data_IF_719179296531
#
_entry.id   IF_719179296531
#
_cell.length_a   1.000
_cell.length_b   1.000
_cell.length_c   1.000
_cell.angle_alpha   90.00
_cell.angle_beta   90.00
_cell.angle_gamma   90.00
#
_symmetry.space_group_name_H-M   'P 1'
#
loop_
_entity.id
_entity.type
_entity.pdbx_description
1 polymer ?
#
# COMPACT_ATOMS: atom_id res chain seq x y z
N UNK A 1 -24.50 -0.29 -12.70
CA UNK A 1 -23.30 -0.50 -13.74
C UNK A 1 -22.40 -1.90 -13.47
N UNK A 2 -21.85 -2.74 -14.29
CA UNK A 2 -21.61 -3.51 -13.93
C UNK A 2 -19.82 -3.64 -13.38
N UNK A 3 -19.86 -4.06 -12.24
CA UNK A 3 -18.39 -3.92 -11.58
C UNK A 3 -17.23 -4.39 -12.12
N UNK A 4 -16.20 -3.92 -13.07
CA UNK A 4 -15.45 -4.26 -13.62
C UNK A 4 -13.60 -3.89 -12.87
N UNK A 5 -13.25 -4.78 -12.47
CA UNK A 5 -11.95 -4.90 -11.42
C UNK A 5 -10.48 -4.79 -12.41
N UNK A 6 -9.40 -3.83 -11.93
CA UNK A 6 -8.27 -4.17 -12.40
C UNK A 6 -7.17 -4.77 -11.49
N UNK A 7 -6.77 -5.35 -11.80
CA UNK A 7 -5.85 -6.16 -10.78
C UNK A 7 -4.28 -5.88 -11.01
N UNK A 8 -3.73 -5.36 -10.30
CA UNK A 8 -2.83 -4.33 -10.27
C UNK A 8 -1.41 -4.88 -9.72
N UNK A 9 -0.22 -5.83 -10.06
CA UNK A 9 0.40 -6.17 -9.40
C UNK A 9 1.72 -5.01 -9.51
N UNK A 10 1.82 -4.85 -7.74
CA UNK A 10 3.36 -3.69 -8.13
C UNK A 10 4.68 -4.85 -7.74
N UNK A 11 5.51 -4.01 -7.87
CA UNK A 11 7.14 -4.98 -8.22
C UNK A 11 7.68 -3.97 -7.68
N UNK A 12 8.26 -4.46 -6.03
CA UNK A 12 9.20 -3.57 -5.38
C UNK A 12 10.61 -3.36 -6.09
N UNK A 13 10.95 -4.64 -6.74
CA UNK A 13 11.78 -4.74 -7.61
C UNK A 13 11.95 -5.51 -8.77
N UNK A 14 12.53 -5.04 -10.25
CA UNK A 14 12.57 -5.80 -11.50
C UNK A 14 12.60 -7.57 -11.17
N UNK A 15 11.32 -7.80 -11.32
CA UNK A 15 11.51 -9.73 -10.95
C UNK A 15 10.89 -10.35 -12.09
N UNK A 16 11.00 -10.04 -13.24
CA UNK A 16 10.19 -10.37 -14.58
C UNK A 16 10.20 -11.96 -14.51
N UNK A 17 10.75 -12.64 -13.61
CA UNK A 17 10.18 -14.14 -13.92
C UNK A 17 9.34 -14.11 -12.81
N UNK A 18 8.66 -13.69 -11.95
CA UNK A 18 7.21 -13.49 -11.42
C UNK A 18 6.26 -13.16 -12.17
N UNK A 19 6.59 -12.81 -13.48
CA UNK A 19 5.09 -11.93 -14.20
C UNK A 19 4.25 -12.91 -14.66
N UNK A 20 4.78 -14.11 -15.39
CA UNK A 20 4.06 -15.64 -15.69
C UNK A 20 3.62 -16.14 -14.69
N UNK A 21 4.52 -16.44 -13.50
CA UNK A 21 3.85 -16.83 -12.26
C UNK A 21 2.10 -16.56 -11.89
N UNK A 22 2.82 -15.22 -12.01
CA UNK A 22 1.70 -14.71 -11.36
C UNK A 22 0.23 -14.37 -12.62
N UNK A 23 0.64 -14.45 -13.65
CA UNK A 23 -0.58 -14.98 -14.44
C UNK A 23 -0.86 -16.07 -14.21
N UNK A 24 -0.43 -17.40 -13.69
CA UNK A 24 -0.92 -18.55 -14.34
C UNK A 24 -1.56 -18.73 -12.36
N UNK A 25 -1.69 -17.97 -11.89
CA UNK A 25 -2.09 -17.89 -10.20
C UNK A 25 -2.89 -17.02 -10.17
N UNK A 26 -3.49 -15.84 -11.19
CA UNK A 26 -4.46 -15.26 -11.37
C UNK A 26 -5.57 -15.42 -12.68
N UNK A 27 -4.72 -15.52 -13.59
CA UNK A 27 -6.09 -15.68 -15.23
C UNK A 27 -6.76 -15.92 -14.95
N UNK A 28 -7.62 -17.20 -13.86
CA UNK A 28 -8.65 -17.98 -14.21
C UNK A 28 -9.36 -16.98 -13.46
N UNK A 29 -9.05 -16.39 -12.57
CA UNK A 29 -9.98 -15.17 -11.00
C UNK A 29 -9.84 -13.84 -11.78
N UNK A 30 -9.18 -13.06 -12.28
CA UNK A 30 -9.26 -11.66 -13.00
C UNK A 30 -9.01 -11.53 -14.73
N UNK A 31 -9.38 -10.97 -14.79
CA UNK A 31 -9.51 -11.14 -16.43
C UNK A 31 -8.69 -9.88 -16.85
N UNK A 32 -8.61 -8.89 -16.13
CA UNK A 32 -7.97 -7.49 -16.11
C UNK A 32 -6.37 -7.80 -15.22
N UNK A 33 -5.53 -7.90 -15.55
CA UNK A 33 -4.15 -8.25 -14.99
C UNK A 33 -2.64 -6.96 -15.52
N UNK A 34 -2.69 -6.49 -14.71
CA UNK A 34 -1.25 -5.20 -15.42
C UNK A 34 -0.37 -5.46 -14.33
N UNK A 35 0.94 -5.45 -14.69
CA UNK A 35 2.55 -5.67 -13.78
C UNK A 35 2.56 -4.19 -14.00
N UNK A 36 2.83 -3.66 -13.09
CA UNK A 36 3.41 -2.38 -12.11
C UNK A 36 5.52 -2.62 -12.34
N UNK A 37 5.91 -2.49 -12.90
CA UNK A 37 7.48 -3.68 -13.33
C UNK A 37 8.68 -1.97 -13.66
N UNK A 38 9.53 -2.10 -12.23
CA UNK A 38 10.43 -0.94 -12.30
C UNK A 38 11.20 -0.94 -13.59
N UNK A 39 11.91 -0.61 -13.80
CA UNK A 39 12.73 0.37 -15.46
C UNK A 39 12.47 -1.09 -16.53
N UNK A 40 11.37 -2.15 -17.01
CA UNK A 40 11.26 -3.06 -17.43
C UNK A 40 11.31 -2.41 -19.25
N UNK A 41 12.41 -3.64 -20.03
CA UNK A 41 12.25 -2.83 -21.13
C UNK A 41 11.61 -3.99 -22.53
N UNK A 42 10.81 -5.09 -21.50
CA UNK A 42 10.58 -5.96 -22.30
C UNK A 42 9.38 -5.71 -23.00
N UNK A 43 8.57 -6.00 -23.55
CA UNK A 43 7.84 -6.17 -24.44
C UNK A 43 6.00 -6.68 -24.40
N UNK A 44 5.85 -7.29 -23.11
CA UNK A 44 4.15 -8.01 -22.74
C UNK A 44 3.51 -6.64 -22.78
N UNK A 45 2.51 -6.99 -23.12
CA UNK A 45 1.01 -5.93 -23.67
C UNK A 45 0.54 -5.11 -22.46
N UNK A 46 0.39 -6.02 -20.77
CA UNK A 46 0.02 -6.06 -20.06
C UNK A 46 1.35 -5.58 -19.06
N UNK A 47 2.16 -5.25 -19.38
CA UNK A 47 3.19 -4.55 -17.83
C UNK A 47 3.77 -3.04 -18.38
N UNK A 48 3.53 -2.70 -17.43
CA UNK A 48 3.63 -1.02 -17.66
C UNK A 48 4.59 -0.95 -17.18
N UNK A 49 5.83 -0.06 -17.21
CA UNK A 49 6.98 0.20 -17.13
C UNK A 49 7.06 1.43 -16.36
N UNK A 50 7.80 1.85 -15.13
CA UNK A 50 7.67 2.58 -14.28
C UNK A 50 9.11 3.40 -13.48
N UNK A 51 9.31 4.29 -13.54
CA UNK A 51 10.69 5.06 -13.60
C UNK A 51 10.91 5.57 -11.94
N UNK A 52 11.10 4.96 -10.69
CA UNK A 52 11.36 5.44 -9.29
C UNK A 52 11.87 4.76 -8.47
N UNK A 53 12.23 4.93 -7.38
CA UNK A 53 12.69 4.13 -6.43
C UNK A 53 11.76 3.17 -6.07
N UNK A 54 11.78 2.24 -5.15
CA UNK A 54 11.01 1.63 -4.34
C UNK A 54 10.92 1.87 -2.79
N UNK A 55 11.85 2.80 -2.34
CA UNK A 55 11.02 3.45 -1.37
C UNK A 55 10.00 4.54 -1.72
N UNK A 56 9.43 4.60 -3.01
CA UNK A 56 8.62 5.76 -2.98
C UNK A 56 7.92 5.19 -4.20
N UNK A 57 7.53 3.67 -4.17
CA UNK A 57 6.70 3.30 -4.92
C UNK A 57 5.19 3.70 -5.57
N UNK A 58 4.80 4.52 -4.56
CA UNK A 58 3.46 5.38 -4.47
C UNK A 58 3.86 6.34 -5.92
N UNK A 59 4.75 6.15 -6.50
CA UNK A 59 4.57 7.24 -7.50
C UNK A 59 4.83 5.68 -8.61
N UNK A 60 5.02 4.91 -8.69
CA UNK A 60 4.60 3.58 -9.54
C UNK A 60 3.13 3.70 -10.09
N UNK A 61 2.15 3.70 -8.77
CA UNK A 61 0.58 4.02 -8.89
C UNK A 61 0.28 5.19 -9.87
N UNK A 62 1.15 6.21 -9.35
CA UNK A 62 0.82 7.16 -10.22
C UNK A 62 1.23 7.37 -11.97
N UNK A 63 2.10 6.32 -12.04
CA UNK A 63 2.96 6.64 -13.86
C UNK A 63 1.80 5.82 -14.14
N UNK A 64 1.35 4.55 -13.35
CA UNK A 64 0.47 3.48 -14.27
C UNK A 64 -1.03 3.87 -14.51
N UNK A 65 -1.58 4.71 -13.79
CA UNK A 65 -2.86 5.34 -13.77
C UNK A 65 -2.98 6.14 -15.17
N UNK A 66 -2.37 6.76 -15.64
CA UNK A 66 -2.58 7.10 -16.91
C UNK A 66 -2.87 5.76 -18.32
N UNK A 67 -2.09 5.03 -18.25
CA UNK A 67 -2.15 3.86 -19.12
C UNK A 67 -3.75 3.01 -18.76
N UNK A 68 -4.45 3.12 -17.77
CA UNK A 68 -5.82 2.48 -17.38
C UNK A 68 -6.91 3.86 -17.34
N UNK A 69 -6.68 4.85 -17.04
CA UNK A 69 -7.37 5.70 -17.08
C UNK A 69 -8.58 5.63 -19.13
N UNK A 70 -9.68 5.71 -18.48
CA UNK A 70 -10.62 5.67 -19.53
C UNK A 70 -10.72 3.83 -20.37
N UNK A 71 -10.50 2.91 -19.65
CA UNK A 71 -10.56 1.93 -19.53
C UNK A 71 -11.85 1.13 -19.15
N UNK A 72 -12.54 2.04 -18.74
CA UNK A 72 -13.66 1.65 -18.03
C UNK A 72 -13.85 0.80 -16.90
N UNK A 73 -12.85 0.90 -16.22
CA UNK A 73 -12.90 -0.08 -14.73
C UNK A 73 -13.30 1.23 -13.86
N UNK A 74 -13.80 -0.02 -12.68
CA UNK A 74 -14.92 0.76 -11.90
C UNK A 74 -14.08 0.75 -10.51
N UNK A 75 -13.00 -0.50 -10.40
CA UNK A 75 -12.46 -0.80 -8.96
C UNK A 75 -10.83 -1.06 -9.50
N UNK A 76 -9.75 -0.67 -9.00
CA UNK A 76 -8.57 -1.19 -8.73
C UNK A 76 -7.82 -2.03 -7.65
N UNK A 77 -7.91 -3.08 -8.25
CA UNK A 77 -7.34 -4.11 -7.04
C UNK A 77 -5.59 -3.63 -6.68
N UNK A 78 -4.74 -3.60 -5.99
CA UNK A 78 -3.34 -3.47 -5.97
C UNK A 78 -3.04 -4.81 -5.16
N UNK A 79 -1.86 -5.51 -5.57
CA UNK A 79 -1.41 -6.20 -4.50
C UNK A 79 0.07 -6.25 -4.68
N UNK A 80 1.34 -6.41 -4.14
CA UNK A 80 2.99 -6.45 -4.51
C UNK A 80 2.86 -8.50 -4.85
N UNK A 81 3.77 -7.93 -5.57
CA UNK A 81 4.63 -9.46 -6.56
C UNK A 81 4.78 -10.83 -5.55
N UNK A 82 5.04 -10.33 -4.19
CA UNK A 82 5.37 -11.54 -3.53
C UNK A 82 4.17 -11.40 -2.43
N UNK A 83 2.91 -11.38 -2.72
CA UNK A 83 1.04 -11.26 -1.89
C UNK A 83 0.62 -12.50 -2.71
N UNK A 84 -0.22 -13.64 -2.22
CA UNK A 84 -1.30 -14.42 -2.83
C UNK A 84 -2.50 -14.02 -2.21
N UNK A 85 -3.29 -13.59 -2.87
CA UNK A 85 -4.57 -12.97 -2.49
C UNK A 85 -5.47 -14.67 -2.60
N UNK A 86 -6.28 -15.04 -1.06
CA UNK A 86 -6.57 -15.66 -0.12
C UNK A 86 -7.82 -16.47 -2.25
N UNK A 87 -7.22 -18.09 -2.34
CA UNK A 87 -7.67 -18.50 -3.91
C UNK A 87 -8.98 -18.22 -3.99
N UNK A 88 -10.14 -18.15 -3.31
CA UNK A 88 -11.26 -18.08 -3.25
C UNK A 88 -11.99 -16.66 -3.76
N UNK A 89 -10.96 -15.51 -3.85
CA UNK A 89 -11.33 -14.48 -4.19
C UNK A 89 -11.30 -14.38 -6.12
N UNK A 90 -12.01 -13.48 -6.50
CA UNK A 90 -12.23 -13.33 -7.92
C UNK A 90 -12.55 -11.63 -8.12
N UNK A 91 -12.69 -11.32 -9.76
CA UNK A 91 -13.07 -10.00 -9.87
C UNK A 91 -14.40 -9.73 -9.32
N UNK A 92 -15.52 -10.89 -9.40
CA UNK A 92 -16.85 -10.93 -9.65
C UNK A 92 -17.48 -11.08 -8.09
N UNK A 93 -16.44 -11.70 -7.26
CA UNK A 93 -16.82 -11.38 -5.34
C UNK A 93 -15.79 -10.64 -4.83
N UNK A 94 -15.11 -10.51 -4.53
CA UNK A 94 -13.96 -9.68 -4.14
C UNK A 94 -14.41 -8.43 -2.84
N UNK A 95 -15.31 -7.49 -3.67
CA UNK A 95 -15.84 -6.61 -2.80
C UNK A 95 -16.92 -7.02 -1.99
N UNK A 96 -17.75 -7.67 -2.54
CA UNK A 96 -18.86 -8.80 -1.70
C UNK A 96 -17.89 -9.57 -0.51
N UNK A 97 -17.39 -10.38 -0.49
CA UNK A 97 -16.43 -11.13 0.11
C UNK A 97 -15.63 -10.52 1.57
N UNK A 98 -15.16 -9.89 0.98
CA UNK A 98 -14.72 -8.82 1.39
C UNK A 98 -15.22 -7.94 2.90
N UNK A 99 -16.57 -7.82 2.83
CA UNK A 99 -18.00 -6.77 3.09
C UNK A 99 -18.13 -6.13 3.11
N UNK A 100 -17.37 -4.95 1.81
CA UNK A 100 -17.28 -4.00 1.65
C UNK A 100 -18.74 -3.31 0.87
N UNK A 101 -18.85 -2.42 0.65
CA UNK A 101 -19.61 -1.65 -0.27
C UNK A 101 -19.07 -1.00 -1.70
N UNK A 102 -19.69 -0.93 -2.35
CA UNK A 102 -19.08 -0.78 -4.32
C UNK A 102 -18.22 0.98 -4.16
N UNK A 103 -18.54 1.33 -2.89
CA UNK A 103 -17.57 2.94 -3.30
C UNK A 103 -16.95 2.98 -2.16
N UNK A 104 -16.75 1.65 -1.33
CA UNK A 104 -15.49 2.02 -0.26
C UNK A 104 -14.41 1.48 -0.77
N UNK A 105 -13.46 1.75 -0.09
CA UNK A 105 -11.73 1.72 -0.20
C UNK A 105 -11.51 0.95 0.59
N UNK A 106 -10.22 0.18 0.60
CA UNK A 106 -9.43 -0.55 1.52
C UNK A 106 -8.28 -0.18 1.61
N UNK A 107 -7.45 -0.32 2.78
CA UNK A 107 -6.17 -0.87 3.04
C UNK A 107 -5.90 -1.50 4.33
N UNK A 108 -5.20 -2.22 4.27
CA UNK A 108 -4.91 -3.31 6.00
C UNK A 108 -4.91 -2.99 7.03
N UNK A 109 -4.29 -1.78 7.23
CA UNK A 109 -4.39 -1.10 8.37
C UNK A 109 -3.69 0.54 8.13
N UNK A 110 -3.73 1.40 8.93
CA UNK A 110 -3.16 2.48 9.09
C UNK A 110 -2.42 2.38 10.36
N UNK A 111 -1.01 3.41 10.58
CA UNK A 111 -0.23 3.67 11.59
C UNK A 111 -0.46 4.82 12.07
N UNK A 112 -0.86 5.05 13.15
CA UNK A 112 -1.16 6.37 13.83
C UNK A 112 -0.14 6.58 14.54
N UNK A 113 0.70 7.65 14.29
CA UNK A 113 1.86 7.69 15.10
C UNK A 113 1.97 8.50 15.97
N UNK A 114 0.93 8.93 16.57
CA UNK A 114 1.03 9.55 18.16
C UNK A 114 0.33 8.50 19.17
N UNK A 115 -0.11 7.69 18.44
CA UNK A 115 -0.81 6.63 19.54
C UNK A 115 0.35 5.08 19.48
N UNK A 116 1.52 5.34 18.37
CA UNK A 116 2.47 3.70 18.58
C UNK A 116 2.81 3.63 19.74
N UNK A 117 3.17 2.08 20.30
CA UNK A 117 3.53 2.54 21.92
C UNK A 117 5.40 1.67 21.13
N UNK A 118 5.43 1.89 19.90
CA UNK A 118 7.06 0.89 19.44
C UNK A 118 7.68 1.94 18.49
N UNK A 119 8.79 1.99 18.28
CA UNK A 119 9.43 2.43 17.25
C UNK A 119 9.32 1.89 16.51
N UNK A 120 9.11 3.44 15.43
CA UNK A 120 9.14 2.75 13.49
C UNK A 120 9.70 3.98 12.74
N UNK A 121 9.07 4.60 12.28
CA UNK A 121 9.58 6.01 11.01
C UNK A 121 9.28 7.45 11.86
N UNK A 122 8.88 7.34 12.70
CA UNK A 122 8.38 8.58 13.16
C UNK A 122 9.80 9.90 12.90
N UNK A 123 10.81 9.79 13.22
CA UNK A 123 12.38 10.42 12.95
C UNK A 123 12.03 11.04 11.22
N UNK A 124 11.72 9.92 10.50
CA UNK A 124 11.41 10.01 9.23
C UNK A 124 10.33 10.87 8.69
N UNK A 125 9.32 11.13 9.00
CA UNK A 125 7.63 12.13 9.33
C UNK A 125 8.42 13.37 9.35
N UNK A 126 8.85 13.14 10.77
CA UNK A 126 9.37 14.38 11.76
C UNK A 126 10.26 15.34 10.70
N UNK A 127 11.12 14.82 9.75
CA UNK A 127 12.14 15.20 8.89
C UNK A 127 11.44 16.12 7.49
N UNK A 128 10.07 15.07 7.28
CA UNK A 128 9.44 15.21 6.15
C UNK A 128 9.09 16.75 5.77
N UNK A 129 8.84 17.61 4.61
CA UNK A 129 8.68 18.83 4.07
C UNK A 129 8.03 18.64 2.23
N UNK A 130 6.57 19.11 2.62
CA UNK A 130 6.05 19.40 1.08
C UNK A 130 6.89 20.35 0.34
N UNK A 131 7.54 21.30 0.24
CA UNK A 131 7.94 22.21 -0.03
C UNK A 131 9.54 21.81 -0.43
N UNK A 132 10.24 21.36 -1.69
CA UNK A 132 11.29 20.87 -1.66
C UNK A 132 11.65 21.53 -2.84
N UNK A 133 13.33 22.19 -3.27
CA UNK A 133 13.46 23.04 -4.36
C UNK A 133 13.29 21.55 -5.73
N UNK A 134 12.94 22.59 -6.58
CA UNK A 134 12.60 21.97 -8.20
C UNK A 134 11.71 21.01 -8.22
N UNK A 135 10.66 20.87 -6.81
CA UNK A 135 9.18 20.30 -6.65
C UNK A 135 8.05 20.84 -6.84
N UNK A 136 7.05 20.77 -7.71
CA UNK A 136 5.84 22.10 -7.15
C UNK A 136 4.87 20.84 -6.64
N UNK A 137 4.89 20.23 -5.71
CA UNK A 137 4.12 19.55 -4.50
C UNK A 137 2.85 20.02 -4.01
N UNK A 138 3.22 21.35 -3.39
CA UNK A 138 2.85 21.74 -2.92
C UNK A 138 1.65 22.49 -3.38
N UNK A 139 1.55 22.87 -4.90
CA UNK A 139 0.34 23.08 -5.20
C UNK A 139 -1.11 22.05 -5.56
N UNK A 140 -0.69 21.39 -5.32
CA UNK A 140 -1.21 19.96 -5.72
C UNK A 140 -1.99 18.82 -4.46
N UNK A 141 -1.32 19.56 -3.76
CA UNK A 141 -1.77 18.23 -2.23
C UNK A 141 -2.44 19.74 -1.30
N UNK A 142 -3.62 19.15 -1.03
CA UNK A 142 -4.65 19.69 0.01
C UNK A 142 -3.63 20.93 1.07
N UNK A 143 -4.15 21.62 1.58
CA UNK A 143 -3.84 22.65 2.88
C UNK A 143 -3.48 21.53 4.00
N UNK A 144 -3.00 22.00 4.94
CA UNK A 144 -3.01 21.38 6.41
C UNK A 144 -4.13 21.73 6.58
N UNK A 145 -5.18 22.50 6.39
CA UNK A 145 -6.46 22.43 7.53
C UNK A 145 -7.32 21.55 6.65
N UNK A 146 -7.54 21.54 5.38
CA UNK A 146 -7.93 20.53 4.64
C UNK A 146 -7.86 19.30 4.63
N UNK A 147 -6.34 18.77 4.62
CA UNK A 147 -5.34 17.77 5.48
C UNK A 147 -6.04 17.52 6.79
N UNK A 148 -6.12 18.31 7.83
CA UNK A 148 -6.72 17.58 9.02
C UNK A 148 -8.22 17.95 9.22
N UNK A 149 -9.27 18.47 8.42
CA UNK A 149 -10.06 17.83 8.58
C UNK A 149 -10.71 16.72 7.99
N UNK A 150 -9.49 16.28 7.01
CA UNK A 150 -10.11 15.02 6.53
C UNK A 150 -9.04 13.49 7.59
N UNK A 151 -8.13 14.42 8.35
CA UNK A 151 -7.80 13.30 9.30
C UNK A 151 -9.04 12.94 10.21
N UNK A 152 -9.52 14.42 10.98
CA UNK A 152 -10.39 14.25 11.59
C UNK A 152 -11.79 13.22 11.35
N UNK A 153 -12.03 13.26 10.10
CA UNK A 153 -12.95 12.31 9.91
C UNK A 153 -12.86 10.70 10.34
N UNK A 154 -11.48 10.52 10.24
CA UNK A 154 -10.78 9.24 10.11
C UNK A 154 -10.26 8.83 11.67
N UNK A 155 -10.98 9.77 12.36
CA UNK A 155 -9.81 9.79 14.14
C UNK A 155 -8.89 9.91 14.08
N UNK A 156 -7.86 10.59 12.94
CA UNK A 156 -6.62 10.73 13.13
C UNK A 156 -6.14 11.40 13.49
N UNK A 157 -4.72 11.67 14.71
CA UNK A 157 -4.44 12.44 15.38
C UNK A 157 -3.17 12.83 14.76
N UNK A 158 -3.38 14.56 14.44
CA UNK A 158 -2.51 15.19 14.31
C UNK A 158 -1.50 16.42 14.85
N UNK A 159 -1.78 15.87 16.05
CA UNK A 159 -1.04 16.81 17.79
C UNK A 159 0.56 16.34 17.85
N UNK A 160 1.48 16.80 18.32
CA UNK A 160 2.63 16.40 18.61
C UNK A 160 3.18 15.01 19.00
N UNK A 161 4.12 14.47 17.93
CA UNK A 161 4.32 12.78 18.18
C UNK A 161 4.70 13.00 19.55
N UNK A 162 4.11 11.92 20.44
CA UNK A 162 5.24 11.59 21.92
C UNK A 162 6.44 10.93 22.13
N UNK A 163 6.94 11.59 23.25
CA UNK A 163 8.53 11.31 22.95
C UNK A 163 8.50 9.66 23.17
N UNK A 164 7.25 9.01 24.11
CA UNK A 164 7.71 7.98 25.01
C UNK A 164 7.72 6.54 24.15
N UNK A 165 7.33 5.90 22.94
CA UNK A 165 7.87 4.78 22.33
C UNK A 165 9.18 4.93 21.73
N UNK A 166 9.91 5.38 22.71
CA UNK A 166 11.57 5.53 21.98
C UNK A 166 12.42 5.17 22.73
N UNK A 167 12.83 5.71 23.80
CA UNK A 167 13.86 6.14 24.52
C UNK A 167 13.19 4.48 25.61
N UNK A 168 12.49 4.07 25.72
CA UNK A 168 12.69 2.31 26.13
C UNK A 168 13.24 1.33 25.97
N UNK A 169 13.40 1.72 24.30
CA UNK A 169 13.80 -0.06 23.86
C UNK A 169 15.27 0.30 23.50
N UNK A 170 15.46 1.74 22.81
CA UNK A 170 16.42 1.24 22.17
C UNK A 170 17.70 3.04 22.35
N UNK A 171 18.30 3.45 23.31
CA UNK A 171 18.90 4.34 23.33
C UNK A 171 19.69 5.17 22.56
N UNK A 172 20.21 4.38 21.64
CA UNK A 172 20.80 5.09 19.83
C UNK A 172 19.91 5.68 19.31
N UNK A 173 18.76 6.26 19.42
CA UNK A 173 17.43 6.55 19.04
C UNK A 173 17.75 7.91 19.47
N UNK A 174 17.89 7.80 20.78
CA UNK A 174 17.41 9.45 21.81
C UNK A 174 18.90 10.24 20.85
N UNK A 175 19.74 10.33 20.48
CA UNK A 175 20.18 11.33 19.78
C UNK A 175 19.52 11.90 18.37
N UNK A 176 19.18 11.21 17.69
CA UNK A 176 18.17 10.87 16.60
C UNK A 176 16.56 11.91 16.88
N UNK A 177 15.77 11.64 17.91
CA UNK A 177 14.70 12.07 18.20
C UNK A 177 14.97 13.75 18.78
N UNK A 178 16.29 13.67 19.57
CA UNK A 178 16.68 15.29 20.37
C UNK A 178 16.79 15.82 19.04
N UNK A 179 17.42 15.84 18.25
CA UNK A 179 18.05 16.53 16.96
C UNK A 179 16.63 16.79 16.30
N UNK A 180 15.59 16.08 16.54
CA UNK A 180 14.03 16.76 15.71
C UNK A 180 12.88 16.41 16.20
N UNK A 181 13.39 17.03 18.00
CA UNK A 181 12.54 17.25 18.88
C UNK A 181 11.46 18.33 18.43
N UNK A 182 11.62 19.60 17.65
CA UNK A 182 11.57 20.94 17.47
C UNK A 182 10.06 20.20 16.36
N UNK A 183 10.59 19.22 15.78
CA UNK A 183 9.70 18.77 14.71
C UNK A 183 8.34 17.66 14.47
N UNK A 184 8.26 17.58 16.37
CA UNK A 184 7.02 16.33 16.29
C UNK A 184 5.82 16.88 15.98
N UNK A 185 5.21 18.24 15.65
CA UNK A 185 4.27 18.34 14.73
C UNK A 185 4.92 18.79 13.69
N UNK A 186 4.24 17.78 12.94
CA UNK A 186 4.90 17.44 11.57
C UNK A 186 4.23 18.71 10.54
N UNK A 187 5.02 18.93 9.65
CA UNK A 187 5.06 20.68 8.97
C UNK A 187 3.93 19.93 7.65
N UNK A 188 3.22 18.64 7.77
CA UNK A 188 2.35 18.10 6.93
C UNK A 188 1.48 17.46 8.05
N UNK A 189 0.58 16.94 7.61
CA UNK A 189 -0.45 15.62 8.62
C UNK A 189 -0.12 14.41 7.49
N UNK A 190 0.37 13.32 8.70
CA UNK A 190 0.88 11.96 8.18
C UNK A 190 0.41 11.19 8.38
N UNK A 191 -0.09 9.59 8.29
CA UNK A 191 -0.37 8.87 8.06
C UNK A 191 0.30 7.25 7.98
N UNK A 192 0.90 7.00 9.03
CA UNK A 192 1.36 5.44 8.13
C UNK A 192 0.28 4.34 7.26
N UNK A 193 1.18 3.19 6.91
CA UNK A 193 -0.09 2.19 6.90
C UNK A 193 0.66 1.05 5.94
N UNK A 194 -0.17 -0.17 6.33
CA UNK A 194 0.52 -1.33 5.30
C UNK A 194 0.01 -0.93 3.61
N UNK A 195 0.86 -0.94 2.83
CA UNK A 195 0.66 -0.62 0.86
C UNK A 195 0.59 -1.39 0.67
N UNK A 196 0.89 -3.05 0.63
CA UNK A 196 0.98 -3.74 -0.24
C UNK A 196 -0.11 -4.26 -1.05
N UNK A 197 -1.73 -3.40 -0.24
CA UNK A 197 -2.80 -4.13 -0.39
C UNK A 197 -3.89 -3.22 -0.29
N UNK A 198 -4.05 -2.54 -1.48
CA UNK A 198 -5.38 -1.70 -1.88
C UNK A 198 -6.60 -2.34 -2.80
N UNK A 199 -7.49 -1.84 -2.45
CA UNK A 199 -8.59 -1.79 -3.35
C UNK A 199 -9.50 -0.61 -3.36
N UNK A 200 -9.25 0.27 -5.04
CA UNK A 200 -9.51 1.33 -5.01
C UNK A 200 -10.80 1.88 -5.62
N UNK A 201 -11.67 2.62 -5.63
CA UNK A 201 -13.01 2.77 -6.53
C UNK A 201 -12.51 4.01 -7.25
N UNK A 202 -13.17 3.72 -8.69
CA UNK A 202 -12.57 4.54 -9.61
C UNK A 202 -13.20 6.46 -9.87
N UNK A 203 -13.58 6.44 -8.94
CA UNK A 203 -13.77 7.94 -8.58
C UNK A 203 -12.98 8.45 -7.74
N UNK A 204 -11.75 7.99 -7.14
CA UNK A 204 -11.04 9.11 -6.36
C UNK A 204 -9.66 8.27 -7.04
N UNK A 205 -9.58 7.72 -7.95
CA UNK A 205 -8.15 7.34 -8.63
C UNK A 205 -7.34 8.77 -9.37
N UNK A 206 -8.33 9.89 -9.68
CA UNK A 206 -7.53 10.85 -10.83
C UNK A 206 -6.53 11.69 -9.06
N UNK A 207 -7.00 11.62 -7.95
CA UNK A 207 -6.79 12.93 -7.11
C UNK A 207 -6.04 11.65 -6.33
N UNK A 208 -6.09 10.39 -6.10
CA UNK A 208 -5.23 10.07 -4.95
C UNK A 208 -3.68 9.03 -6.07
N UNK A 209 -4.15 9.28 -7.57
CA UNK A 209 -2.58 9.32 -8.46
C UNK A 209 -2.28 10.42 -8.34
N UNK A 210 -2.78 11.53 -8.25
CA UNK A 210 -2.09 12.90 -8.19
C UNK A 210 -1.11 12.95 -7.05
N UNK A 211 -1.92 12.93 -6.44
CA UNK A 211 -0.79 12.72 -3.97
C UNK A 211 -0.25 11.56 -4.42
N UNK A 212 -0.16 10.63 -4.74
CA UNK A 212 0.91 9.65 -4.96
C UNK A 212 1.64 10.19 -5.45
N UNK A 213 1.68 10.70 -6.59
CA UNK A 213 2.69 11.36 -7.20
C UNK A 213 3.38 12.65 -6.70
N UNK A 214 2.87 13.27 -6.26
CA UNK A 214 3.23 14.30 -5.72
C UNK A 214 4.23 14.21 -4.32
N UNK A 215 4.34 13.06 -3.40
CA UNK A 215 4.60 12.37 -2.32
C UNK A 215 6.01 11.53 -2.95
N UNK A 216 5.61 11.15 -4.31
CA UNK A 216 6.80 10.82 -4.71
C UNK A 216 8.12 11.42 -5.14
N UNK A 217 7.05 12.52 -5.81
CA UNK A 217 8.53 13.59 -6.14
C UNK A 217 9.37 14.33 -4.97
N UNK A 218 8.43 14.59 -3.77
CA UNK A 218 8.89 14.62 -2.79
C UNK A 218 9.92 13.93 -1.75
N UNK A 219 10.19 12.18 -2.37
CA UNK A 219 10.67 11.48 -1.22
C UNK A 219 10.10 10.96 0.07
N UNK A 220 8.88 11.02 0.20
CA UNK A 220 8.14 10.59 1.15
C UNK A 220 7.53 9.53 1.23
N UNK A 221 8.28 8.31 2.33
CA UNK A 221 8.02 7.14 2.27
C UNK A 221 7.04 6.22 2.29
N UNK A 222 6.76 5.39 0.97
CA UNK A 222 5.62 4.64 0.47
C UNK A 222 4.56 4.27 1.82
N UNK A 223 5.11 3.72 2.69
CA UNK A 223 4.26 3.45 4.24
C UNK A 223 3.88 4.73 4.75
N UNK A 224 4.04 6.30 4.24
CA UNK A 224 3.06 7.42 4.43
C UNK A 224 2.64 8.03 3.87
N UNK A 225 3.39 8.13 2.39
CA UNK A 225 2.83 7.84 1.32
C UNK A 225 1.44 7.84 0.38
N UNK A 226 1.03 6.28 0.89
CA UNK A 226 -0.06 5.64 0.30
C UNK A 226 -1.03 6.05 1.04
N UNK A 227 -1.26 5.45 2.53
CA UNK A 227 -1.77 5.78 3.25
C UNK A 227 -2.65 7.17 3.70
N UNK A 228 -1.29 8.23 3.56
CA UNK A 228 -1.90 9.46 3.75
C UNK A 228 -2.89 9.91 2.26
N UNK A 229 -2.44 9.36 0.73
CA UNK A 229 -2.90 10.25 -0.53
C UNK A 229 -4.17 9.37 -0.05
N UNK A 230 -4.73 7.99 0.43
CA UNK A 230 -6.04 7.32 0.44
C UNK A 230 -7.12 8.24 1.48
N UNK A 231 -6.17 8.52 2.64
CA UNK A 231 -7.18 9.04 3.62
C UNK A 231 -7.71 10.85 2.90
N UNK A 232 -6.90 11.58 2.31
CA UNK A 232 -6.77 12.47 1.44
C UNK A 232 -7.76 12.43 -0.08
N UNK A 233 -8.23 11.14 -0.37
CA UNK A 233 -8.45 11.40 -1.56
C UNK A 233 -10.44 10.52 -1.42
N UNK A 234 -10.79 9.80 -0.32
CA UNK A 234 -11.75 9.22 0.21
C UNK A 234 -12.33 9.77 1.39
N UNK A 235 -13.58 9.74 1.34
CA UNK A 235 -14.60 9.80 2.76
C UNK A 235 -15.28 8.13 3.38
N UNK A 236 -14.85 6.73 2.33
CA UNK A 236 -15.25 5.86 2.67
C UNK A 236 -13.87 5.03 2.78
N UNK A 237 -13.17 4.50 3.55
CA UNK A 237 -12.34 3.85 3.64
C UNK A 237 -12.18 2.38 5.12
N UNK A 238 -12.34 1.67 4.39
CA UNK A 238 -12.18 0.24 5.22
C UNK A 238 -11.16 -0.83 5.91
N UNK A 239 -10.94 -0.77 6.57
CA UNK A 239 -9.57 -2.01 7.11
C UNK A 239 -9.91 -3.07 7.13
N UNK A 240 -8.88 -4.13 7.35
CA UNK A 240 -9.26 -5.53 8.02
C UNK A 240 -9.65 -5.79 8.80
N UNK A 241 -9.83 -4.75 10.04
CA UNK A 241 -10.47 -4.55 11.22
C UNK A 241 -11.93 -5.40 10.87
N UNK A 242 -12.50 -3.84 9.74
CA UNK A 242 -13.94 -4.28 9.50
C UNK A 242 -14.47 -5.02 8.68
N UNK A 243 -13.66 -6.32 8.31
CA UNK A 243 -13.67 -7.11 7.17
C UNK A 243 -14.40 -8.60 8.18
N UNK A 244 -14.79 -9.64 7.36
CA UNK A 244 -14.50 -11.03 8.46
C UNK A 244 -13.06 -11.92 8.26
N UNK A 245 -12.39 -11.07 6.84
CA UNK A 245 -11.23 -11.42 7.03
C UNK A 245 -10.16 -10.92 8.41
N UNK A 246 -9.01 -11.43 7.95
CA UNK A 246 -7.38 -11.14 9.11
C UNK A 246 -6.39 -10.71 7.93
N UNK A 247 -5.77 -10.28 8.59
CA UNK A 247 -4.18 -9.46 7.46
C UNK A 247 -3.63 -10.95 7.54
N UNK A 248 -2.62 -11.15 6.63
CA UNK A 248 -1.70 -12.21 6.67
C UNK A 248 -0.49 -11.84 6.27
N UNK A 249 -0.24 -10.91 6.83
CA UNK A 249 1.24 -10.02 6.94
C UNK A 249 2.21 -11.36 8.05
N UNK A 250 3.39 -11.52 7.59
CA UNK A 250 3.67 -12.43 8.20
C UNK A 250 5.86 -11.54 8.53
N UNK A 251 6.00 -11.77 9.51
CA UNK A 251 6.99 -11.18 9.91
C UNK A 251 8.28 -11.67 10.17
N UNK A 252 9.31 -11.71 9.73
CA UNK A 252 10.49 -12.64 10.51
C UNK A 252 10.42 -12.71 11.55
N UNK A 253 10.61 -13.95 12.59
CA UNK A 253 10.70 -15.32 12.12
C UNK A 253 9.40 -15.60 11.56
N UNK A 254 8.35 -15.66 11.78
CA UNK A 254 6.98 -16.32 11.29
C UNK A 254 7.13 -17.34 9.95
N UNK A 255 7.59 -15.88 8.94
CA UNK A 255 7.78 -16.36 7.31
C UNK A 255 8.03 -17.83 7.32
N UNK A 256 9.29 -18.17 8.10
CA UNK A 256 10.46 -19.65 7.78
C UNK A 256 9.29 -20.73 7.98
N UNK A 257 8.92 -20.45 9.85
CA UNK A 257 7.98 -21.60 9.96
C UNK A 257 6.80 -21.90 9.38
N UNK A 258 6.35 -20.72 8.62
CA UNK A 258 4.92 -21.07 7.58
C UNK A 258 5.41 -21.88 6.76
N UNK A 259 6.55 -21.39 5.87
CA UNK A 259 6.63 -21.62 4.72
C UNK A 259 7.03 -23.09 4.58
N UNK A 260 7.44 -23.31 6.11
CA UNK A 260 8.66 -25.10 5.63
C UNK A 260 6.74 -25.97 6.09
N UNK A 261 6.21 -25.47 6.82
CA UNK A 261 4.55 -26.43 6.95
C UNK A 261 4.43 -26.48 5.75
N UNK A 262 4.72 -25.79 4.49
CA UNK A 262 4.31 -26.26 3.23
C UNK A 262 5.18 -26.85 2.39
N UNK A 263 6.91 -26.91 2.74
CA UNK A 263 7.60 -27.67 2.25
C UNK A 263 8.32 -26.34 0.97
N UNK A 264 7.66 -25.27 0.85
CA UNK A 264 7.70 -24.59 0.13
C UNK A 264 7.41 -24.53 -0.82
N UNK A 265 6.17 -25.72 -1.31
CA UNK A 265 5.63 -26.04 -2.57
C UNK A 265 4.28 -25.03 -2.42
N UNK A 266 4.05 -24.34 -3.52
CA UNK A 266 2.72 -23.45 -3.93
C UNK A 266 1.48 -24.05 -4.51
N UNK A 267 1.61 -24.95 -4.68
CA UNK A 267 0.06 -25.72 -4.99
C UNK A 267 -0.27 -26.61 -3.57
N UNK A 268 0.81 -26.87 -2.89
CA UNK A 268 0.29 -27.43 -1.45
C UNK A 268 -0.44 -26.05 -0.25
N UNK A 269 0.11 -24.72 -0.37
CA UNK A 269 -0.64 -23.69 0.33
C UNK A 269 -1.56 -23.57 -0.55
N UNK A 270 -1.95 -23.36 -1.86
CA UNK A 270 -3.34 -22.98 -2.34
C UNK A 270 -4.46 -23.98 -2.01
N UNK A 271 -3.81 -25.41 -2.38
CA UNK A 271 -4.98 -26.46 -1.49
C UNK A 271 -5.48 -26.27 0.32
N UNK A 272 -4.24 -25.90 0.62
CA UNK A 272 -4.83 -25.68 2.38
C UNK A 272 -4.79 -24.48 2.60
N UNK A 273 -4.87 -23.58 2.47
CA UNK A 273 -4.59 -21.99 2.38
C UNK A 273 -5.46 -21.75 3.78
N UNK A 274 -4.75 -21.01 4.43
CA UNK A 274 -5.57 -20.89 5.39
C UNK A 274 -6.97 -19.47 5.72
N UNK A 275 -7.95 -20.36 5.68
CA UNK A 275 -9.38 -19.92 5.33
C UNK A 275 -9.83 -18.78 5.90
N UNK A 276 -9.27 -17.93 7.02
CA UNK A 276 -9.19 -16.58 7.06
C UNK A 276 -8.71 -15.96 6.92
N UNK A 277 -7.54 -15.77 6.12
CA UNK A 277 -6.31 -15.02 5.75
C UNK A 277 -6.89 -14.14 4.10
N UNK A 278 -6.66 -13.04 4.16
CA UNK A 278 -7.03 -12.14 2.99
C UNK A 278 -6.12 -12.77 2.17
N UNK A 279 -5.20 -12.59 2.36
CA UNK A 279 -3.64 -12.79 1.11
C UNK A 279 -2.99 -13.21 2.61
N UNK A 280 -1.97 -13.64 1.78
CA UNK A 280 -0.32 -14.04 2.78
C UNK A 280 0.57 -12.81 1.98
N UNK A 281 1.92 -12.61 2.81
CA UNK A 281 2.72 -11.93 2.17
C UNK A 281 3.75 -11.34 3.54
N UNK A 282 5.02 -12.55 3.02
CA UNK A 282 5.58 -12.68 1.56
C UNK A 282 5.42 -13.74 1.23
N UNK A 283 5.56 -14.38 0.28
CA UNK A 283 5.34 -15.54 -0.45
C UNK A 283 6.46 -14.93 -1.56
N UNK A 284 7.77 -15.45 -1.75
CA UNK A 284 9.18 -15.09 -2.69
C UNK A 284 8.69 -16.69 -3.68
N UNK A 285 7.86 -15.90 -4.36
CA UNK A 285 8.35 -17.10 -5.48
C UNK A 285 8.84 -17.80 -5.79
N UNK A 286 10.33 -17.01 -5.98
CA UNK A 286 11.90 -18.04 -6.75
C UNK A 286 12.31 -18.74 -5.45
N UNK A 287 11.61 -19.11 -4.14
CA UNK A 287 11.61 -20.09 -3.16
C UNK A 287 10.66 -21.10 -3.34
N UNK A 288 9.55 -20.72 -3.73
CA UNK A 288 7.99 -21.99 -3.39
C UNK A 288 8.28 -22.19 -5.21
N UNK A 289 8.44 -23.60 -5.01
CA UNK A 289 7.85 -24.54 -6.49
C UNK A 289 6.84 -24.69 -6.69
#
# INVERSE_FOLDING_TARGET
MSCTIALLIIYNHRYDKNIKRLEEIYDNRFSHIYHIVPFYDGDLPNVIPVYESSYYFSGYISQAYPHLKGKGYTHFFVVADDMIIHPVLNENNLIEKMGLAEDECYIDYLLKLQELTYPWRQTEAMKYKVKQKGVEAAQFLPTVEEAQKQFDKYGIPYSAIPFRPLIDIHCKYIFKYLRNYKRRHLDYPLVGGYADILLLTADIMEKFTLYCGAFAATRLFVEFAIPTALVLSTDKLKFTSDTPWESGVMWRPHYETFAQQYGYNLSELMKNYPAKKLFLHPIKLSKWS
#
